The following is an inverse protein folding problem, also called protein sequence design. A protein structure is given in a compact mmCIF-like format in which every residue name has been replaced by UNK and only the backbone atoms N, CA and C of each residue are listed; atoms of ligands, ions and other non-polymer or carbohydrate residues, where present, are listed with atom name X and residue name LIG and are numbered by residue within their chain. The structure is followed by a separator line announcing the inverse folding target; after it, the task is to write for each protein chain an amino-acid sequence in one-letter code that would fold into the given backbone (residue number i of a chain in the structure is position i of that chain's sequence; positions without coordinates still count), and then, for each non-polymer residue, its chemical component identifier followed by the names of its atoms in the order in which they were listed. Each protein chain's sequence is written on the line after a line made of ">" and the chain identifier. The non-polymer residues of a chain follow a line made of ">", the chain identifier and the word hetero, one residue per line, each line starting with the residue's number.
data_IF_176749947527
#
_entry.id   IF_176749947527
#
_cell.length_a   1.000
_cell.length_b   1.000
_cell.length_c   1.000
_cell.angle_alpha   90.00
_cell.angle_beta   90.00
_cell.angle_gamma   90.00
#
_symmetry.space_group_name_H-M   'P 1'
#
loop_
_entity.id
_entity.type
_entity.pdbx_description
1 polymer ?
#
# COMPACT_ATOMS: atom_id res chain seq x y z
N UNK A 1 -22.23 20.67 -0.15
CA UNK A 1 -20.94 20.44 0.96
C UNK A 1 -21.77 19.01 1.60
N UNK A 2 -21.41 17.49 1.41
CA UNK A 2 -22.22 16.82 2.05
C UNK A 2 -21.65 17.12 3.58
N UNK A 3 -22.68 16.97 4.70
CA UNK A 3 -22.37 17.22 6.25
C UNK A 3 -21.84 15.84 6.50
N UNK A 4 -20.27 15.47 7.01
CA UNK A 4 -19.95 14.85 7.65
C UNK A 4 -20.66 14.03 8.77
N UNK A 5 -21.78 13.13 9.15
CA UNK A 5 -22.75 12.75 9.80
C UNK A 5 -21.62 11.81 10.93
N UNK A 6 -20.65 11.16 10.35
CA UNK A 6 -19.73 10.37 11.14
C UNK A 6 -18.33 10.24 11.63
N UNK A 7 -17.94 10.58 12.92
CA UNK A 7 -16.29 10.21 13.36
C UNK A 7 -15.76 9.28 13.13
N UNK A 8 -14.97 8.60 13.17
CA UNK A 8 -13.67 9.42 12.03
C UNK A 8 -14.18 9.32 10.46
N UNK A 9 -14.24 10.42 10.05
CA UNK A 9 -14.59 10.64 8.62
C UNK A 9 -14.97 9.45 7.61
N UNK A 10 -13.77 8.45 7.68
CA UNK A 10 -13.61 7.95 6.97
C UNK A 10 -15.31 6.41 6.83
N UNK A 11 -15.07 6.37 8.26
CA UNK A 11 -17.07 5.56 8.19
C UNK A 11 -17.81 6.17 7.39
N UNK A 12 -17.62 7.37 7.26
CA UNK A 12 -19.19 8.12 6.44
C UNK A 12 -18.37 7.64 5.10
N UNK A 13 -17.04 8.17 4.54
CA UNK A 13 -16.69 7.81 3.73
C UNK A 13 -17.07 5.82 3.04
N UNK A 14 -16.82 5.23 4.19
CA UNK A 14 -17.61 3.94 3.69
C UNK A 14 -18.52 3.45 3.12
N UNK A 15 -20.03 4.01 3.79
CA UNK A 15 -20.90 4.08 3.63
C UNK A 15 -21.39 4.62 2.23
N UNK A 16 -20.82 6.22 2.01
CA UNK A 16 -21.06 6.70 0.93
C UNK A 16 -20.51 5.36 -0.24
N UNK A 17 -19.43 5.28 -0.30
CA UNK A 17 -18.99 4.04 -0.70
C UNK A 17 -19.94 2.91 -1.16
N UNK A 18 -20.21 2.12 -0.44
CA UNK A 18 -21.23 0.75 -0.79
C UNK A 18 -22.55 1.74 -1.32
N UNK A 19 -23.22 2.92 -1.53
CA UNK A 19 -23.93 3.32 -1.97
C UNK A 19 -24.05 3.64 -3.57
N UNK A 20 -22.74 4.25 -3.53
CA UNK A 20 -22.23 4.97 -4.79
C UNK A 20 -21.61 4.03 -6.03
N UNK A 21 -20.74 3.10 -4.99
CA UNK A 21 -20.18 1.46 -6.39
C UNK A 21 -20.28 0.41 -6.12
N UNK A 22 -20.13 -0.51 -7.09
CA UNK A 22 -20.26 -1.52 -6.89
C UNK A 22 -18.85 -2.28 -7.32
N UNK A 23 -18.80 -3.47 -7.78
CA UNK A 23 -17.85 -4.57 -8.35
C UNK A 23 -17.59 -3.67 -9.75
N UNK A 24 -16.16 -3.83 -9.78
CA UNK A 24 -15.50 -3.25 -10.95
C UNK A 24 -14.93 -1.92 -11.12
N UNK A 25 -15.91 -1.08 -10.16
CA UNK A 25 -15.85 0.51 -10.34
C UNK A 25 -14.51 0.82 -9.93
N UNK A 26 -14.25 1.95 -10.37
CA UNK A 26 -12.62 2.78 -9.85
C UNK A 26 -13.41 3.72 -8.92
N UNK A 27 -12.58 4.22 -7.94
CA UNK A 27 -12.64 5.30 -6.86
C UNK A 27 -11.83 6.23 -6.82
N UNK A 28 -11.64 7.61 -7.96
CA UNK A 28 -10.59 8.24 -7.92
C UNK A 28 -10.43 8.91 -6.88
N UNK A 29 -9.35 9.37 -6.55
CA UNK A 29 -8.70 10.22 -5.67
C UNK A 29 -9.14 11.47 -5.07
N UNK A 30 -9.93 11.92 -6.02
CA UNK A 30 -10.47 13.56 -6.30
C UNK A 30 -11.99 12.95 -4.99
N UNK A 31 -12.65 11.84 -5.35
CA UNK A 31 -13.89 11.60 -4.36
C UNK A 31 -13.21 11.14 -3.14
N UNK A 32 -12.43 10.36 -2.67
CA UNK A 32 -11.58 10.31 -1.19
C UNK A 32 -11.02 11.72 -0.76
N UNK A 33 -10.52 12.41 -1.70
CA UNK A 33 -10.06 13.75 -1.05
C UNK A 33 -11.54 14.25 -0.69
N UNK A 34 -12.65 14.39 -1.39
CA UNK A 34 -13.68 15.31 -1.11
C UNK A 34 -14.04 14.40 0.32
N UNK A 35 -14.67 13.47 0.05
CA UNK A 35 -14.99 12.37 1.15
C UNK A 35 -14.50 12.69 2.89
N UNK A 36 -12.91 12.69 2.56
CA UNK A 36 -12.23 13.12 3.63
C UNK A 36 -11.82 14.39 4.13
N UNK A 37 -12.26 15.18 3.31
CA UNK A 37 -12.49 16.67 3.61
C UNK A 37 -11.27 17.17 3.58
N UNK A 38 -10.14 16.87 2.90
CA UNK A 38 -9.39 16.96 2.14
C UNK A 38 -9.32 18.12 0.90
N UNK A 39 -8.20 18.81 1.27
CA UNK A 39 -7.95 20.14 -0.03
C UNK A 39 -7.37 19.09 -1.00
N UNK A 40 -8.15 19.37 -2.23
CA UNK A 40 -7.51 18.96 -3.81
C UNK A 40 -6.41 19.14 -3.57
N UNK A 41 -5.41 18.15 -4.16
CA UNK A 41 -4.38 18.67 -5.01
C UNK A 41 -4.00 19.41 -6.31
N UNK A 42 -5.35 19.04 -7.04
CA UNK A 42 -5.19 19.94 -8.18
C UNK A 42 -6.20 21.99 -8.26
N UNK A 43 -6.11 21.66 -6.62
CA UNK A 43 -6.66 23.41 -6.14
C UNK A 43 -5.68 24.37 -6.52
N UNK A 44 -5.00 25.39 -7.11
CA UNK A 44 -4.29 25.95 -7.12
C UNK A 44 -3.56 26.50 -5.89
N UNK A 45 -3.55 26.41 -5.01
CA UNK A 45 -2.96 26.73 -3.44
C UNK A 45 -1.91 26.19 -3.19
N UNK A 46 -0.59 26.86 -3.84
CA UNK A 46 0.49 26.44 -3.41
C UNK A 46 0.53 26.23 -1.12
N UNK A 47 0.94 24.90 -1.31
CA UNK A 47 0.86 24.49 0.00
C UNK A 47 2.78 24.44 0.43
N UNK A 48 2.50 25.09 1.71
CA UNK A 48 4.04 24.58 1.98
C UNK A 48 4.56 23.56 2.32
N UNK A 49 5.56 23.23 2.46
CA UNK A 49 6.53 21.63 2.70
C UNK A 49 6.11 21.07 3.53
N UNK A 50 5.64 21.98 5.17
CA UNK A 50 5.23 21.49 6.26
C UNK A 50 3.74 20.75 5.82
N UNK A 51 2.78 22.01 5.26
CA UNK A 51 1.30 21.13 5.04
C UNK A 51 1.30 19.87 3.94
N UNK A 52 1.74 20.37 3.25
CA UNK A 52 2.03 19.21 2.50
C UNK A 52 2.67 17.56 2.63
N UNK A 53 3.64 17.65 3.71
CA UNK A 53 3.75 16.69 4.75
C UNK A 53 2.74 16.24 5.61
N UNK A 54 1.71 16.98 6.10
CA UNK A 54 1.02 16.46 7.39
C UNK A 54 -0.61 16.19 6.04
N UNK A 55 -0.79 16.55 5.31
CA UNK A 55 -1.60 16.04 4.48
C UNK A 55 -1.24 15.05 4.20
N UNK A 56 -0.10 14.57 3.55
CA UNK A 56 0.47 13.30 2.86
C UNK A 56 0.18 12.22 4.42
N UNK A 57 0.84 12.27 5.33
CA UNK A 57 0.10 11.77 6.54
C UNK A 57 -1.34 11.62 7.05
N UNK A 58 -1.91 12.53 7.13
CA UNK A 58 -3.49 12.55 6.87
C UNK A 58 -4.28 11.76 6.09
N UNK A 59 -3.92 11.71 4.57
CA UNK A 59 -4.02 10.88 3.64
C UNK A 59 -4.09 9.64 3.49
N UNK A 60 -2.76 9.48 4.06
CA UNK A 60 -2.28 7.95 4.21
C UNK A 60 -3.22 7.40 5.30
N UNK A 61 -3.19 7.85 6.39
CA UNK A 61 -3.94 7.30 7.63
C UNK A 61 -5.71 7.16 7.37
N UNK A 62 -6.36 8.25 6.79
CA UNK A 62 -7.40 7.83 6.31
C UNK A 62 -8.04 6.53 5.27
N UNK A 63 -6.71 6.78 4.02
CA UNK A 63 -6.93 5.86 2.67
C UNK A 63 -6.97 4.28 3.58
N UNK A 64 -5.71 4.44 4.46
CA UNK A 64 -5.91 2.82 5.19
C UNK A 64 -6.84 2.66 6.03
N UNK A 65 -7.72 3.67 7.05
CA UNK A 65 -8.72 2.80 7.67
C UNK A 65 -9.88 2.12 6.93
N UNK A 66 -9.68 3.83 5.92
CA UNK A 66 -10.99 3.25 4.97
C UNK A 66 -11.01 1.80 4.44
N UNK A 67 -9.94 1.42 3.50
CA UNK A 67 -9.88 0.06 3.26
C UNK A 67 -9.85 -0.78 3.93
N UNK A 68 -8.85 -0.65 4.91
CA UNK A 68 -9.50 -2.04 6.50
C UNK A 68 -11.03 -2.04 6.74
N UNK A 69 -11.69 -1.14 7.18
CA UNK A 69 -12.68 -1.02 7.47
C UNK A 69 -13.82 -1.79 6.04
N UNK A 70 -13.56 -1.80 5.03
CA UNK A 70 -14.22 -1.74 3.67
C UNK A 70 -13.84 -3.87 3.60
N UNK A 71 -12.51 -3.79 3.99
CA UNK A 71 -12.41 -5.15 3.74
C UNK A 71 -12.83 -6.16 4.95
N UNK A 72 -12.58 -5.52 6.19
CA UNK A 72 -13.03 -6.58 7.42
C UNK A 72 -14.65 -6.92 7.74
N UNK A 73 -15.15 -5.52 7.80
CA UNK A 73 -16.34 -4.97 8.18
C UNK A 73 -17.84 -5.25 6.69
N UNK A 74 -16.81 -5.26 5.44
CA UNK A 74 -17.41 -5.26 4.89
C UNK A 74 -17.23 -6.33 3.00
N UNK A 75 -16.33 -7.45 3.14
CA UNK A 75 -15.63 -8.20 2.71
C UNK A 75 -15.53 -7.35 1.14
N UNK A 76 -14.98 -6.04 1.28
CA UNK A 76 -14.32 -5.28 -0.11
C UNK A 76 -13.43 -5.14 0.06
N UNK A 77 -12.70 -5.72 -0.92
CA UNK A 77 -11.57 -5.72 -1.53
C UNK A 77 -11.38 -4.43 -2.53
N UNK A 78 -10.18 -3.52 -2.26
CA UNK A 78 -9.90 -2.32 -3.08
C UNK A 78 -8.30 -2.84 -3.98
N UNK A 79 -8.50 -2.85 -5.31
CA UNK A 79 -7.30 -2.95 -5.37
C UNK A 79 -6.75 -1.59 -6.14
N UNK A 80 -5.24 -1.00 -5.83
CA UNK A 80 -4.97 0.41 -6.25
C UNK A 80 -4.27 0.20 -8.11
N UNK A 81 -4.68 1.36 -8.54
CA UNK A 81 -4.76 1.44 -10.36
C UNK A 81 -3.96 2.47 -10.28
N UNK A 82 -2.45 2.79 -10.54
CA UNK A 82 -1.39 3.47 -10.73
C UNK A 82 -2.17 5.14 -11.18
N UNK A 83 -1.46 5.72 -10.01
CA UNK A 83 -2.75 7.14 -10.55
C UNK A 83 -3.35 7.89 -10.83
N UNK A 84 -4.68 6.88 -10.45
CA UNK A 84 -6.35 6.39 -10.39
C UNK A 84 -7.03 6.66 -9.50
N UNK A 85 -6.48 5.81 -8.29
CA UNK A 85 -6.99 5.89 -7.37
C UNK A 85 -7.18 4.01 -7.19
N UNK A 86 -8.15 3.41 -6.69
CA UNK A 86 -8.94 2.26 -6.58
C UNK A 86 -9.81 1.43 -7.21
N UNK A 87 -9.60 -0.11 -7.27
CA UNK A 87 -10.92 -0.62 -8.38
C UNK A 87 -11.31 -1.38 -6.61
N UNK A 88 -12.60 -1.40 -7.38
CA UNK A 88 -13.51 -2.34 -6.09
C UNK A 88 -13.65 -4.09 -7.11
N UNK A 89 -12.78 -4.99 -6.14
CA UNK A 89 -12.27 -6.36 -6.76
C UNK A 89 -13.56 -6.75 -6.81
N UNK A 90 -14.03 -7.68 -7.75
CA UNK A 90 -15.08 -8.44 -7.55
C UNK A 90 -14.67 -10.13 -6.76
N UNK A 91 -15.24 -10.76 -6.07
CA UNK A 91 -15.43 -11.41 -5.10
C UNK A 91 -14.59 -12.42 -5.78
N UNK A 92 -15.17 -13.04 -7.24
CA UNK A 92 -13.75 -14.58 -7.62
C UNK A 92 -12.73 -13.66 -8.13
N UNK A 93 -12.18 -12.82 -7.68
CA UNK A 93 -10.68 -12.04 -8.39
C UNK A 93 -9.92 -11.69 -7.02
N UNK A 94 -10.60 -11.56 -6.35
CA UNK A 94 -10.13 -11.37 -4.83
C UNK A 94 -8.63 -12.35 -4.63
N UNK A 95 -8.69 -13.74 -4.76
CA UNK A 95 -7.71 -14.40 -4.24
C UNK A 95 -6.76 -14.20 -5.27
N UNK A 96 -7.01 -13.93 -6.29
CA UNK A 96 -5.72 -13.69 -7.32
C UNK A 96 -5.40 -12.50 -7.35
N UNK A 97 -5.56 -11.31 -7.28
CA UNK A 97 -5.43 -9.70 -6.82
C UNK A 97 -4.72 -10.18 -5.69
N UNK A 98 -4.66 -10.79 -4.47
CA UNK A 98 -3.89 -11.31 -3.44
C UNK A 98 -2.57 -11.46 -3.04
N UNK A 99 -2.66 -12.57 -4.27
CA UNK A 99 -1.12 -13.34 -4.28
C UNK A 99 -0.61 -12.83 -5.15
N UNK A 100 -1.17 -12.09 -6.36
CA UNK A 100 -0.70 -11.27 -7.34
C UNK A 100 0.46 -10.00 -6.68
N UNK A 101 -0.32 -9.34 -5.35
CA UNK A 101 0.18 -8.28 -4.59
C UNK A 101 1.26 -8.52 -3.70
N UNK A 102 0.82 -10.04 -2.99
CA UNK A 102 1.86 -11.05 -1.80
C UNK A 102 3.14 -11.26 -3.04
N UNK A 103 3.20 -11.67 -4.23
CA UNK A 103 4.20 -12.09 -5.03
C UNK A 103 5.28 -10.71 -5.45
N UNK A 104 4.19 -9.81 -5.83
CA UNK A 104 4.85 -8.36 -6.33
C UNK A 104 5.95 -7.46 -5.04
N UNK A 105 5.27 -8.18 -4.13
CA UNK A 105 5.93 -7.34 -2.49
C UNK A 105 6.94 -8.39 -2.18
N UNK A 106 6.92 -9.72 -2.15
CA UNK A 106 7.95 -10.43 -1.90
C UNK A 106 9.12 -10.20 -2.79
N UNK A 107 9.12 -10.20 -3.93
CA UNK A 107 9.94 -9.96 -4.83
C UNK A 107 10.83 -8.46 -4.94
N UNK A 108 9.94 -7.90 -4.56
CA UNK A 108 10.76 -6.10 -3.92
C UNK A 108 11.38 -6.51 -3.22
N UNK A 109 10.80 -6.84 -1.37
CA UNK A 109 11.60 -7.45 -0.47
C UNK A 109 13.09 -7.84 -1.00
N UNK A 110 12.80 -8.98 -1.23
CA UNK A 110 14.12 -9.59 -2.15
C UNK A 110 15.11 -9.17 -3.08
N UNK A 111 14.68 -8.11 -4.25
CA UNK A 111 15.68 -7.21 -4.48
C UNK A 111 16.42 -6.20 -3.40
N UNK A 112 15.59 -5.49 -2.34
CA UNK A 112 16.26 -4.76 -1.65
C UNK A 112 17.04 -5.18 -0.78
N UNK A 113 16.49 -6.44 0.30
CA UNK A 113 17.52 -6.99 1.04
C UNK A 113 18.71 -7.61 0.22
N UNK A 114 18.70 -8.04 -0.74
CA UNK A 114 20.17 -8.38 -1.80
C UNK A 114 20.56 -7.50 -1.89
N UNK A 115 20.21 -6.06 -2.53
CA UNK A 115 21.14 -5.46 -2.55
C UNK A 115 22.10 -4.73 -1.75
N UNK A 116 21.44 -4.04 -0.09
CA UNK A 116 21.88 -3.57 0.61
C UNK A 116 22.88 -5.45 1.69
N UNK A 117 22.75 -6.33 1.10
CA UNK A 117 23.85 -7.46 1.46
C UNK A 117 25.31 -7.58 0.90
N UNK A 118 25.05 -7.06 -0.66
CA UNK A 118 25.67 -6.96 -1.34
C UNK A 118 26.91 -5.33 -1.75
N UNK A 119 26.51 -4.80 -1.14
CA UNK A 119 26.63 -3.02 -1.37
C UNK A 119 26.74 -2.81 0.05
N UNK A 120 27.87 -3.61 1.10
CA UNK A 120 28.65 -3.08 2.26
C UNK A 120 30.10 -2.81 2.10
N UNK A 121 30.85 -2.67 3.44
CA UNK A 121 32.07 -1.79 2.85
C UNK A 121 32.72 -3.16 3.70
N UNK A 122 33.08 -3.94 2.56
CA UNK A 122 33.71 -5.68 3.03
C UNK A 122 35.08 -5.04 4.13
N UNK A 123 35.57 -4.10 3.34
CA UNK A 123 36.73 -3.62 3.98
C UNK A 123 37.08 -3.11 5.31
N UNK A 124 35.84 -2.66 6.10
CA UNK A 124 35.59 -2.13 7.17
C UNK A 124 35.35 -3.21 8.18
N UNK A 125 34.58 -5.08 7.76
CA UNK A 125 34.53 -5.47 8.19
C UNK A 125 35.59 -6.43 9.01
N UNK A 126 35.28 -6.86 10.25
CA UNK A 126 36.31 -8.02 10.70
C UNK A 126 36.00 -9.34 10.23
N UNK A 127 36.71 -10.21 10.07
CA UNK A 127 36.45 -11.35 9.54
C UNK A 127 35.51 -12.22 9.97
N UNK A 128 34.94 -12.71 11.33
CA UNK A 128 34.09 -12.72 11.79
C UNK A 128 32.79 -12.47 11.22
N UNK A 129 32.84 -11.05 11.03
CA UNK A 129 31.85 -10.27 10.74
C UNK A 129 31.54 -10.89 9.11
N UNK A 130 32.70 -10.84 8.10
CA UNK A 130 32.46 -11.23 6.43
C UNK A 130 32.02 -12.88 6.77
N UNK A 131 32.52 -13.58 7.45
CA UNK A 131 32.01 -14.73 7.70
C UNK A 131 30.54 -14.87 7.60
N UNK A 132 29.58 -13.92 9.02
CA UNK A 132 28.54 -13.64 9.02
C UNK A 132 27.63 -13.56 7.96
N UNK A 133 28.16 -12.47 7.17
CA UNK A 133 28.09 -11.83 5.82
C UNK A 133 27.82 -12.88 4.90
N UNK A 134 28.19 -13.57 4.89
CA UNK A 134 28.33 -15.16 3.65
C UNK A 134 27.78 -15.55 4.46
N UNK A 135 27.32 -16.31 5.28
CA UNK A 135 26.39 -17.28 5.64
C UNK A 135 24.78 -16.59 5.66
N UNK A 136 24.38 -15.42 6.24
CA UNK A 136 23.38 -14.66 5.71
C UNK A 136 23.41 -14.47 4.38
N UNK A 137 24.02 -14.22 3.25
CA UNK A 137 23.83 -14.11 1.95
C UNK A 137 23.73 -15.73 0.94
N UNK A 138 24.16 -16.53 1.94
CA UNK A 138 23.56 -17.97 1.71
C UNK A 138 22.41 -18.32 2.11
N UNK A 139 21.62 -18.16 2.99
CA UNK A 139 20.40 -18.10 3.97
C UNK A 139 19.32 -17.45 3.09
N UNK A 140 19.91 -16.37 2.88
CA UNK A 140 19.19 -15.51 1.89
C UNK A 140 18.64 -15.48 0.49
N UNK A 141 19.46 -16.77 -0.07
CA UNK A 141 19.40 -16.83 -1.89
C UNK A 141 18.59 -18.28 -1.87
N UNK A 142 18.61 -19.19 -0.57
CA UNK A 142 17.97 -20.23 -0.07
C UNK A 142 16.59 -19.93 0.15
N UNK A 143 16.08 -19.33 0.64
CA UNK A 143 14.91 -18.43 0.84
C UNK A 143 14.57 -18.27 -0.32
N UNK A 144 15.00 -17.24 -0.96
CA UNK A 144 14.28 -16.57 -2.01
C UNK A 144 14.37 -17.55 -3.19
N UNK A 145 15.27 -18.55 -3.18
CA UNK A 145 15.03 -19.68 -4.66
C UNK A 145 13.30 -20.31 -4.23
N UNK A 146 13.33 -20.97 -2.58
CA UNK A 146 12.45 -21.52 -2.44
C UNK A 146 10.86 -20.61 -2.49
N UNK A 147 10.93 -19.69 -1.82
CA UNK A 147 9.83 -18.33 -2.26
C UNK A 147 9.67 -18.33 -3.23
N UNK A 148 10.43 -17.70 -4.42
CA UNK A 148 10.23 -17.79 -5.89
C UNK A 148 9.26 -19.00 -6.34
N UNK A 149 9.77 -20.28 -6.09
CA UNK A 149 9.38 -21.77 -6.56
C UNK A 149 7.82 -21.74 -6.41
N UNK A 150 7.23 -21.12 -5.01
CA UNK A 150 6.06 -20.86 -4.59
C UNK A 150 4.93 -19.88 -4.63
N UNK A 151 5.19 -19.21 -5.40
CA UNK A 151 4.80 -17.73 -6.27
C UNK A 151 4.75 -17.54 -7.05
N UNK A 152 5.01 -18.73 -8.00
CA UNK A 152 5.03 -18.30 -9.51
C UNK A 152 4.88 -19.92 -10.09
#
# INVERSE_FOLDING_TARGET
>A
MAEVTKYPVHKQAVEDFLKEFKYGDLVGHDWLEARFGMPSMSDSKALTVEQFRDRQFEWLANVEAFKAELLRDHQVCLQSVRGRGYRWVPPHEQTGVAMDELGRNVRKVFRSTGQKLRHLRITELTDEQRRDNLDQLAKFSALRGMTRKALT
#
